data_IF_369639295078
#
_entry.id   IF_369639295078
#
_cell.length_a   1.000
_cell.length_b   1.000
_cell.length_c   1.000
_cell.angle_alpha   90.00
_cell.angle_beta   90.00
_cell.angle_gamma   90.00
#
_symmetry.space_group_name_H-M   'P 1'
#
loop_
_entity.id
_entity.type
_entity.pdbx_description
1 polymer ?
#
# COMPACT_ATOMS: atom_id res chain seq x y z
N UNK A 1 -35.50 2.87 3.24
CA UNK A 1 -35.95 4.45 3.97
C UNK A 1 -35.35 4.11 4.90
N UNK A 2 -34.74 5.15 5.06
CA UNK A 2 -33.64 5.85 6.31
C UNK A 2 -34.91 6.75 7.20
N UNK A 3 -34.42 5.70 8.47
CA UNK A 3 -35.72 6.35 9.33
C UNK A 3 -34.97 7.91 9.88
N UNK A 4 -35.82 8.09 10.68
CA UNK A 4 -35.41 9.42 11.84
C UNK A 4 -34.45 9.16 12.67
N UNK A 5 -34.66 7.90 13.29
CA UNK A 5 -33.97 7.20 14.33
C UNK A 5 -32.86 7.05 13.55
N UNK A 6 -32.05 6.60 12.62
CA UNK A 6 -31.24 6.11 12.49
C UNK A 6 -29.99 7.41 12.01
N UNK A 7 -30.65 8.46 11.25
CA UNK A 7 -30.21 9.50 11.09
C UNK A 7 -29.52 10.42 12.09
N UNK A 8 -30.56 9.94 13.55
CA UNK A 8 -30.26 10.67 14.90
C UNK A 8 -28.78 9.69 15.43
N UNK A 9 -29.04 8.23 15.73
CA UNK A 9 -28.23 7.02 16.05
C UNK A 9 -26.76 7.55 15.33
N UNK A 10 -26.73 7.74 14.07
CA UNK A 10 -25.59 7.87 12.98
C UNK A 10 -24.79 9.22 13.97
N UNK A 11 -25.33 10.64 14.05
CA UNK A 11 -25.30 11.59 14.55
C UNK A 11 -24.63 11.51 16.45
N UNK A 12 -25.47 10.52 16.68
CA UNK A 12 -24.79 10.77 17.99
C UNK A 12 -23.69 9.78 18.64
N UNK A 13 -23.72 8.54 17.41
CA UNK A 13 -22.06 7.56 17.40
C UNK A 13 -21.00 8.84 16.63
N UNK A 14 -21.52 9.96 15.73
CA UNK A 14 -20.06 10.42 15.07
C UNK A 14 -19.27 11.51 16.29
N UNK A 15 -20.41 11.85 17.00
CA UNK A 15 -19.87 12.35 18.51
C UNK A 15 -19.46 11.84 19.40
N UNK A 16 -19.67 11.00 19.54
CA UNK A 16 -18.64 9.51 20.34
C UNK A 16 -17.87 9.79 19.74
N UNK A 17 -16.46 9.57 20.56
CA UNK A 17 -15.40 9.51 20.39
C UNK A 17 -15.04 7.91 19.74
N UNK A 18 -15.23 6.94 20.60
CA UNK A 18 -15.05 5.50 20.45
C UNK A 18 -15.97 4.98 19.56
N UNK A 19 -16.82 4.96 19.18
CA UNK A 19 -17.89 4.77 18.46
C UNK A 19 -17.46 5.48 17.28
N UNK A 20 -17.17 6.39 16.82
CA UNK A 20 -16.84 7.32 15.82
C UNK A 20 -15.30 6.65 15.64
N UNK A 21 -14.79 6.56 16.46
CA UNK A 21 -12.78 5.85 16.21
C UNK A 21 -12.98 4.34 15.19
N UNK A 22 -14.40 3.42 15.98
CA UNK A 22 -14.42 2.32 15.18
C UNK A 22 -15.26 2.63 13.97
N UNK A 23 -16.24 3.39 14.10
CA UNK A 23 -17.17 3.30 12.39
C UNK A 23 -16.07 3.80 11.37
N UNK A 24 -15.25 4.80 11.50
CA UNK A 24 -13.87 5.07 10.88
C UNK A 24 -13.06 4.21 10.41
N UNK A 25 -12.73 3.53 11.23
CA UNK A 25 -11.75 2.16 10.81
C UNK A 25 -12.72 0.78 10.16
N UNK A 26 -13.95 0.89 10.22
CA UNK A 26 -15.00 0.36 9.39
C UNK A 26 -14.88 0.75 7.94
N UNK A 27 -15.26 2.05 7.66
CA UNK A 27 -15.39 2.81 6.71
C UNK A 27 -14.46 2.93 5.79
N UNK A 28 -12.81 3.09 6.00
CA UNK A 28 -11.92 2.72 5.43
C UNK A 28 -11.91 1.35 4.55
N UNK A 29 -12.02 0.70 5.13
CA UNK A 29 -12.23 -0.62 4.64
C UNK A 29 -13.33 -0.71 2.97
N UNK A 30 -13.93 0.02 2.80
CA UNK A 30 -15.00 0.10 2.04
C UNK A 30 -15.21 0.79 1.36
N UNK A 31 -14.20 1.89 1.19
CA UNK A 31 -13.91 2.89 0.39
C UNK A 31 -12.72 4.02 0.50
N UNK A 32 -12.11 4.42 -0.64
CA UNK A 32 -11.18 5.53 -0.64
C UNK A 32 -11.49 6.79 0.31
N UNK A 33 -12.18 7.16 0.25
CA UNK A 33 -12.41 8.88 0.83
C UNK A 33 -13.14 8.67 1.71
N UNK A 34 -13.63 7.65 2.55
CA UNK A 34 -14.95 7.57 3.04
C UNK A 34 -14.09 7.67 4.53
N UNK A 35 -13.06 7.53 4.85
CA UNK A 35 -12.24 8.28 6.31
C UNK A 35 -12.26 9.52 6.25
N UNK A 36 -11.85 9.87 5.32
CA UNK A 36 -12.02 11.78 5.15
C UNK A 36 -13.49 12.05 5.24
N UNK A 37 -14.10 11.99 4.66
CA UNK A 37 -16.00 11.90 4.80
C UNK A 37 -16.07 12.03 6.47
N UNK A 38 -15.85 10.93 7.08
CA UNK A 38 -16.27 11.47 8.63
C UNK A 38 -14.97 12.45 9.68
N UNK A 39 -14.09 12.90 8.62
CA UNK A 39 -13.41 13.76 9.07
C UNK A 39 -13.49 15.24 8.79
N UNK A 40 -13.92 15.24 7.18
CA UNK A 40 -14.56 16.35 7.42
C UNK A 40 -16.41 16.81 7.79
N UNK A 41 -16.70 15.76 7.90
CA UNK A 41 -18.08 16.21 8.73
C UNK A 41 -17.97 16.59 10.05
N UNK A 42 -17.20 16.04 11.14
CA UNK A 42 -16.71 16.28 12.43
C UNK A 42 -16.01 17.74 12.12
N UNK A 43 -14.88 18.30 11.25
CA UNK A 43 -14.65 19.20 11.06
C UNK A 43 -15.23 20.61 11.02
N UNK A 44 -16.48 20.19 9.90
CA UNK A 44 -17.71 20.84 9.71
C UNK A 44 -18.24 21.59 10.94
N UNK A 45 -18.54 20.56 11.93
CA UNK A 45 -19.05 20.30 13.66
C UNK A 45 -18.06 21.73 14.17
N UNK A 46 -17.12 21.36 14.24
CA UNK A 46 -15.89 22.47 15.15
C UNK A 46 -16.13 23.85 14.59
N UNK A 47 -15.65 23.73 12.84
CA UNK A 47 -15.98 25.15 12.11
C UNK A 47 -17.26 26.23 12.55
N UNK A 48 -18.67 25.03 12.85
CA UNK A 48 -19.76 25.67 13.42
C UNK A 48 -19.62 26.01 14.59
N UNK A 49 -18.84 25.53 15.28
CA UNK A 49 -19.09 26.08 17.00
C UNK A 49 -17.94 27.39 16.92
N UNK A 50 -16.98 27.35 16.37
CA UNK A 50 -16.28 28.23 16.07
C UNK A 50 -17.09 29.90 15.52
N UNK A 51 -17.85 29.91 14.21
CA UNK A 51 -18.88 30.35 14.22
C UNK A 51 -19.58 31.22 15.20
N UNK A 52 -19.87 30.17 16.35
CA UNK A 52 -20.92 30.79 17.33
C UNK A 52 -19.87 31.45 18.48
N UNK A 53 -18.89 31.18 18.30
CA UNK A 53 -17.65 31.14 19.78
C UNK A 53 -17.24 33.16 19.36
N UNK A 54 -17.50 33.76 18.48
CA UNK A 54 -16.94 35.17 18.23
C UNK A 54 -15.57 35.23 18.34
N UNK A 55 -14.87 34.55 17.10
CA UNK A 55 -13.40 34.55 16.79
C UNK A 55 -13.44 35.59 15.92
N UNK A 56 -12.14 36.06 15.70
CA UNK A 56 -11.80 36.97 14.80
C UNK A 56 -12.06 36.32 13.34
N UNK A 57 -12.55 37.30 12.63
CA UNK A 57 -12.62 36.91 11.40
C UNK A 57 -11.79 36.54 10.33
N UNK A 58 -10.96 36.91 10.58
CA UNK A 58 -9.59 36.46 9.81
C UNK A 58 -9.76 34.60 10.19
N UNK A 59 -9.81 34.46 11.46
CA UNK A 59 -9.15 33.07 11.99
C UNK A 59 -10.78 32.22 11.24
N UNK A 60 -11.43 32.55 10.91
CA UNK A 60 -12.86 31.71 10.33
C UNK A 60 -12.05 32.12 9.51
N UNK A 61 -11.67 32.74 8.26
CA UNK A 61 -11.49 32.53 6.99
C UNK A 61 -10.16 31.47 7.04
N UNK A 62 -9.39 31.65 7.88
CA UNK A 62 -8.32 30.99 7.82
C UNK A 62 -8.59 29.10 8.49
N UNK A 63 -9.84 28.89 8.92
CA UNK A 63 -10.48 27.46 9.16
C UNK A 63 -11.06 27.01 7.62
N UNK A 64 -11.98 28.37 6.99
CA UNK A 64 -12.55 28.26 5.59
C UNK A 64 -11.77 27.55 4.54
N UNK A 65 -10.18 28.22 4.40
CA UNK A 65 -9.43 28.15 3.28
C UNK A 65 -8.50 26.52 3.90
N UNK A 66 -8.46 26.10 4.92
CA UNK A 66 -8.00 24.85 5.73
C UNK A 66 -8.87 24.06 5.57
N UNK A 67 -9.86 24.00 5.68
CA UNK A 67 -10.99 22.80 5.53
C UNK A 67 -10.75 22.48 3.72
N UNK A 68 -11.41 23.82 2.61
CA UNK A 68 -10.90 23.31 1.34
C UNK A 68 -9.64 23.03 0.37
N UNK A 69 -8.66 23.18 1.88
CA UNK A 69 -7.33 22.57 1.03
C UNK A 69 -6.79 21.36 1.46
N UNK A 70 -7.95 21.02 2.38
CA UNK A 70 -7.37 19.47 2.74
C UNK A 70 -8.97 18.76 2.25
N UNK A 71 -9.70 18.97 1.72
CA UNK A 71 -10.67 17.85 1.42
C UNK A 71 -11.20 18.63 0.00
N UNK A 72 -10.84 19.59 -0.56
CA UNK A 72 -11.34 20.04 -2.37
C UNK A 72 -10.68 20.01 -3.16
N UNK A 73 -9.66 20.84 -2.62
CA UNK A 73 -8.72 21.20 -3.19
C UNK A 73 -6.90 20.71 -2.75
N UNK A 74 -7.02 19.52 -2.44
CA UNK A 74 -5.84 19.05 -1.90
C UNK A 74 -4.88 19.02 -2.89
N UNK A 75 -2.98 19.52 -2.11
CA UNK A 75 -2.14 18.90 -3.13
C UNK A 75 -1.92 17.56 -3.48
N UNK A 76 -2.75 17.22 -2.88
CA UNK A 76 -2.50 15.59 -2.97
C UNK A 76 -2.90 14.88 -3.78
N UNK A 77 -2.90 14.48 -5.21
CA UNK A 77 -3.92 13.82 -6.47
C UNK A 77 -5.16 12.23 -5.59
N UNK A 78 -6.13 12.61 -5.97
CA UNK A 78 -6.98 13.73 -6.78
C UNK A 78 -7.44 14.57 -5.81
N UNK A 79 -7.62 15.55 -6.59
CA UNK A 79 -7.77 17.37 -5.23
C UNK A 79 -8.65 16.86 -4.99
N UNK A 80 -10.03 16.45 -5.14
CA UNK A 80 -11.24 16.36 -4.42
C UNK A 80 -11.18 15.00 -3.61
N UNK A 81 -11.06 15.10 -2.31
CA UNK A 81 -10.36 13.95 -1.03
C UNK A 81 -11.97 13.94 -0.65
N UNK A 82 -13.60 13.86 -0.54
CA UNK A 82 -14.54 13.63 -0.44
C UNK A 82 -15.58 13.48 -1.14
N UNK A 83 -16.63 12.52 -0.77
CA UNK A 83 -17.90 12.23 -1.47
C UNK A 83 -18.60 12.75 -1.78
N UNK A 84 -18.26 13.98 -2.79
CA UNK A 84 -19.29 14.88 -2.85
C UNK A 84 -19.28 15.27 -4.73
N UNK A 85 -20.38 15.69 -5.41
CA UNK A 85 -20.25 16.04 -6.93
C UNK A 85 -19.71 17.33 -7.20
N UNK A 86 -18.54 17.07 -8.34
CA UNK A 86 -17.30 18.04 -8.54
C UNK A 86 -18.34 19.48 -8.87
N UNK A 87 -19.73 19.80 -8.85
CA UNK A 87 -19.92 21.19 -9.02
C UNK A 87 -20.20 21.60 -7.96
N UNK A 88 -21.00 20.89 -6.49
CA UNK A 88 -20.79 21.11 -5.51
C UNK A 88 -19.75 21.83 -4.71
N UNK A 89 -18.26 20.93 -5.09
CA UNK A 89 -16.98 21.56 -4.87
C UNK A 89 -16.68 22.58 -5.33
N UNK A 90 -16.71 23.00 -6.73
CA UNK A 90 -16.96 24.34 -7.61
C UNK A 90 -17.10 25.60 -6.97
N UNK A 91 -18.64 25.17 -6.35
CA UNK A 91 -19.51 26.22 -6.09
C UNK A 91 -18.95 26.83 -4.24
N UNK A 92 -18.16 26.01 -3.44
CA UNK A 92 -17.62 25.95 -2.59
C UNK A 92 -16.34 26.93 -2.72
N UNK A 93 -15.60 26.36 -3.64
CA UNK A 93 -14.19 27.24 -4.24
C UNK A 93 -14.28 28.85 -4.65
N UNK A 94 -15.63 28.88 -5.19
CA UNK A 94 -16.19 30.26 -6.08
C UNK A 94 -16.86 30.92 -4.58
N UNK A 95 -16.88 30.70 -3.01
CA UNK A 95 -17.84 31.48 -2.15
C UNK A 95 -16.73 31.23 -1.10
N UNK A 96 -15.64 31.28 -1.23
CA UNK A 96 -14.39 30.73 -0.46
C UNK A 96 -14.23 32.55 0.17
N UNK A 97 -14.31 33.58 0.10
CA UNK A 97 -14.45 34.58 0.86
C UNK A 97 -15.84 34.51 1.97
N UNK A 98 -16.84 33.79 2.06
CA UNK A 98 -18.49 34.11 2.75
C UNK A 98 -18.26 33.68 3.94
N UNK A 99 -18.27 34.09 5.05
CA UNK A 99 -18.21 33.80 6.24
C UNK A 99 -19.29 33.16 7.16
N UNK A 100 -19.77 32.30 6.83
CA UNK A 100 -20.95 31.69 7.75
C UNK A 100 -21.19 30.17 7.90
N UNK A 101 -21.82 30.25 9.12
CA UNK A 101 -21.88 28.74 9.64
C UNK A 101 -22.12 27.40 8.65
N UNK A 102 -23.06 28.11 7.74
CA UNK A 102 -23.52 27.14 6.41
C UNK A 102 -23.21 27.16 4.96
N UNK A 103 -21.66 27.50 5.13
CA UNK A 103 -20.66 27.48 3.95
C UNK A 103 -20.74 25.93 3.49
N UNK A 104 -20.42 25.32 4.27
CA UNK A 104 -19.85 23.71 3.84
C UNK A 104 -21.64 22.96 3.87
N UNK A 105 -22.95 23.43 4.19
CA UNK A 105 -23.86 22.80 4.51
C UNK A 105 -24.30 21.66 3.53
N UNK A 106 -24.33 21.98 1.92
CA UNK A 106 -24.43 21.06 1.33
C UNK A 106 -23.94 19.92 0.99
N UNK A 107 -22.09 19.84 1.20
CA UNK A 107 -21.36 19.19 1.49
C UNK A 107 -21.14 18.20 2.61
N UNK A 108 -21.63 18.72 3.62
CA UNK A 108 -21.60 18.05 4.67
C UNK A 108 -23.21 17.44 4.74
N UNK A 109 -24.25 17.57 4.06
CA UNK A 109 -25.65 16.72 3.55
C UNK A 109 -25.10 15.74 2.53
N UNK A 110 -24.57 16.09 1.66
CA UNK A 110 -24.17 14.75 0.53
C UNK A 110 -22.94 13.61 1.77
N UNK A 111 -21.89 14.10 2.09
CA UNK A 111 -20.91 13.02 3.01
C UNK A 111 -21.85 12.19 3.96
N UNK A 112 -23.04 12.98 4.44
CA UNK A 112 -23.53 12.35 5.70
C UNK A 112 -24.48 11.47 4.83
N UNK A 113 -24.94 11.58 4.30
CA UNK A 113 -25.63 10.53 3.26
C UNK A 113 -24.79 9.61 2.75
N UNK A 114 -23.77 9.46 2.13
CA UNK A 114 -22.88 8.69 1.92
C UNK A 114 -22.21 7.20 3.02
N UNK A 115 -22.01 8.34 4.27
CA UNK A 115 -21.68 7.30 5.70
C UNK A 115 -23.33 6.73 6.35
N UNK A 116 -24.42 7.05 5.76
CA UNK A 116 -25.82 6.87 6.63
C UNK A 116 -25.65 5.21 5.57
N UNK A 117 -25.19 5.24 4.25
CA UNK A 117 -26.11 4.14 3.55
C UNK A 117 -25.41 3.22 4.35
N UNK A 118 -23.43 3.12 4.96
CA UNK A 118 -22.83 2.50 5.23
C UNK A 118 -23.16 2.20 6.95
N UNK A 119 -23.80 2.94 7.57
CA UNK A 119 -24.62 2.46 9.10
C UNK A 119 -25.29 1.63 9.88
N UNK A 120 -25.72 0.99 8.60
CA UNK A 120 -26.24 -0.48 9.45
C UNK A 120 -25.74 -1.72 9.27
N UNK A 121 -24.54 -1.41 8.06
CA UNK A 121 -23.37 -2.60 7.97
C UNK A 121 -22.79 -2.50 9.13
N UNK A 122 -22.34 -1.47 9.92
CA UNK A 122 -21.53 -2.00 10.78
C UNK A 122 -22.11 -1.86 12.23
N UNK A 123 -23.59 -1.35 12.36
CA UNK A 123 -24.52 -1.85 13.51
C UNK A 123 -24.50 -3.35 13.38
N UNK A 124 -24.63 -4.02 12.23
CA UNK A 124 -24.19 -5.16 12.08
C UNK A 124 -23.01 -5.64 12.58
N UNK A 125 -22.01 -5.48 11.93
CA UNK A 125 -20.71 -5.94 12.40
C UNK A 125 -20.62 -5.59 14.02
N UNK A 126 -20.84 -4.59 14.64
CA UNK A 126 -20.39 -4.30 15.98
C UNK A 126 -21.62 -4.94 16.92
N UNK A 127 -22.80 -5.66 16.27
CA UNK A 127 -23.62 -6.54 17.73
C UNK A 127 -23.22 -7.69 17.26
N UNK A 128 -22.07 -8.03 16.44
CA UNK A 128 -21.79 -9.86 16.95
C UNK A 128 -20.66 -9.68 16.89
N UNK A 129 -19.88 -8.80 17.84
CA UNK A 129 -18.46 -8.48 18.43
C UNK A 129 -18.37 -8.18 19.65
N UNK A 130 -18.00 -8.26 20.07
CA UNK A 130 -17.45 -7.30 21.26
C UNK A 130 -16.71 -6.29 21.52
N UNK A 131 -17.23 -5.08 21.87
CA UNK A 131 -16.65 -3.68 21.76
C UNK A 131 -15.43 -3.37 22.24
N UNK A 132 -14.47 -3.98 22.71
CA UNK A 132 -13.08 -4.20 23.15
C UNK A 132 -12.46 -5.26 21.42
N UNK A 133 -12.99 -5.79 20.55
CA UNK A 133 -12.73 -6.88 19.71
C UNK A 133 -12.64 -5.75 18.19
N UNK A 134 -14.06 -5.17 18.15
CA UNK A 134 -13.84 -4.17 17.07
C UNK A 134 -12.90 -3.69 15.96
N UNK A 135 -12.17 -2.85 17.21
CA UNK A 135 -10.85 -2.79 16.70
C UNK A 135 -9.72 -3.27 16.20
N UNK A 136 -9.36 -3.97 17.38
CA UNK A 136 -8.32 -5.16 16.68
C UNK A 136 -8.51 -5.90 15.41
N UNK A 137 -9.86 -6.64 14.67
CA UNK A 137 -10.68 -7.25 14.00
C UNK A 137 -10.28 -6.30 12.42
N UNK A 138 -11.14 -5.17 12.81
CA UNK A 138 -10.78 -4.25 12.05
C UNK A 138 -9.36 -3.57 11.32
N UNK A 139 -8.36 -3.87 12.25
CA UNK A 139 -6.85 -3.75 12.28
C UNK A 139 -5.85 -5.08 11.16
N UNK A 140 -6.93 -5.83 11.70
CA UNK A 140 -6.21 -7.00 11.15
C UNK A 140 -6.57 -7.31 9.64
N UNK A 141 -7.90 -7.00 9.64
CA UNK A 141 -8.65 -6.21 8.11
C UNK A 141 -8.17 -5.63 7.13
N UNK A 142 -7.60 -4.82 7.60
CA UNK A 142 -7.00 -3.65 6.84
C UNK A 142 -5.74 -4.09 6.50
N UNK A 143 -4.62 -4.61 7.14
CA UNK A 143 -2.94 -5.28 7.56
C UNK A 143 -3.49 -6.34 5.79
N UNK A 144 -4.44 -7.43 6.43
CA UNK A 144 -4.37 -8.33 5.14
C UNK A 144 -4.66 -7.61 3.81
N UNK A 145 -5.54 -6.11 3.54
CA UNK A 145 -5.98 -5.74 2.35
C UNK A 145 -4.40 -5.39 1.93
N UNK A 146 -4.06 -4.11 2.89
CA UNK A 146 -2.56 -3.93 2.69
C UNK A 146 -1.62 -4.76 2.43
N UNK A 147 -1.39 -5.78 3.04
CA UNK A 147 -0.45 -6.95 2.30
C UNK A 147 -0.60 -7.70 0.91
N UNK A 148 -2.26 -7.96 0.96
CA UNK A 148 -2.21 -8.26 -0.85
C UNK A 148 -2.26 -6.87 -1.76
N UNK A 149 -2.35 -5.79 -1.65
CA UNK A 149 -1.73 -5.21 -2.09
C UNK A 149 -0.41 -5.06 -2.61
N UNK A 150 0.18 -5.13 -1.78
CA UNK A 150 1.95 -5.08 -1.73
C UNK A 150 2.15 -5.91 -2.46
N UNK A 151 1.58 -7.16 -2.27
CA UNK A 151 1.76 -8.37 -2.91
C UNK A 151 1.64 -8.64 -4.64
N UNK A 152 0.49 -7.33 -4.80
CA UNK A 152 -0.01 -7.44 -6.55
C UNK A 152 0.86 -6.49 -7.13
N UNK A 153 1.25 -5.23 -6.37
CA UNK A 153 2.22 -4.21 -7.31
C UNK A 153 3.52 -5.30 -7.33
N UNK A 154 3.87 -5.68 -6.17
CA UNK A 154 5.29 -6.61 -6.22
C UNK A 154 5.43 -7.23 -7.91
N UNK A 155 4.53 -8.44 -8.09
CA UNK A 155 3.86 -9.01 -9.46
C UNK A 155 4.07 -7.87 -10.98
N UNK A 156 2.89 -6.93 -10.22
CA UNK A 156 3.12 -6.51 -11.42
C UNK A 156 4.53 -5.59 -11.80
N UNK A 157 4.84 -5.06 -10.91
CA UNK A 157 6.97 -4.80 -10.89
C UNK A 157 7.51 -5.63 -11.49
N UNK A 158 7.04 -6.88 -11.15
CA UNK A 158 7.69 -7.96 -11.92
C UNK A 158 7.42 -8.38 -13.23
N UNK A 159 6.26 -7.91 -13.25
CA UNK A 159 6.21 -8.50 -15.17
C UNK A 159 6.18 -7.31 -15.70
N UNK A 160 6.19 -5.84 -15.79
CA UNK A 160 6.45 -5.05 -16.38
C UNK A 160 8.46 -4.94 -16.50
N UNK A 161 8.86 -5.68 -15.64
CA UNK A 161 10.13 -5.46 -15.90
C UNK A 161 10.86 -7.18 -16.97
N UNK A 162 9.76 -7.70 -16.59
CA UNK A 162 10.26 -8.91 -17.78
C UNK A 162 9.54 -8.73 -19.12
N UNK A 163 8.77 -7.94 -19.04
CA UNK A 163 8.06 -7.15 -20.61
C UNK A 163 8.90 -6.59 -20.81
N UNK A 164 10.15 -6.13 -20.52
CA UNK A 164 10.72 -4.47 -20.48
C UNK A 164 11.97 -5.66 -21.49
N UNK A 165 12.28 -6.63 -20.35
CA UNK A 165 13.64 -7.29 -20.85
C UNK A 165 13.18 -8.45 -22.21
N UNK A 166 11.97 -9.03 -22.13
CA UNK A 166 11.51 -9.21 -23.88
C UNK A 166 11.89 -8.47 -24.79
N UNK A 167 11.41 -6.81 -24.80
CA UNK A 167 11.62 -5.93 -25.89
C UNK A 167 12.89 -5.44 -26.22
N UNK A 168 13.80 -5.36 -24.63
CA UNK A 168 15.41 -5.59 -25.53
C UNK A 168 15.79 -6.64 -26.01
N UNK A 169 15.42 -7.83 -26.03
CA UNK A 169 15.81 -9.38 -26.90
C UNK A 169 15.67 -8.82 -28.09
N UNK A 170 14.23 -8.98 -28.24
CA UNK A 170 13.17 -8.69 -29.40
C UNK A 170 13.93 -7.12 -30.18
N UNK A 171 14.70 -6.41 -29.75
CA UNK A 171 15.34 -4.77 -30.22
C UNK A 171 16.68 -5.27 -31.29
N UNK A 172 17.35 -6.42 -30.05
CA UNK A 172 18.58 -6.54 -30.45
C UNK A 172 18.66 -8.66 -30.72
N UNK A 173 17.88 -9.13 -31.46
CA UNK A 173 18.43 -10.25 -32.21
C UNK A 173 19.94 -10.79 -33.01
N UNK A 174 20.11 -11.48 -31.90
CA UNK A 174 21.79 -11.32 -31.65
C UNK A 174 22.47 -12.25 -33.46
N UNK A 175 22.79 -11.77 -33.71
CA UNK A 175 24.12 -11.86 -35.39
C UNK A 175 25.24 -12.47 -34.70
N UNK A 176 24.58 -13.79 -33.79
CA UNK A 176 25.39 -14.99 -33.35
C UNK A 176 25.10 -16.16 -34.71
N UNK A 177 25.27 -15.76 -35.87
CA UNK A 177 25.39 -17.11 -36.50
C UNK A 177 25.81 -16.71 -37.79
N UNK A 178 27.74 -16.36 -37.72
CA UNK A 178 27.90 -16.07 -38.74
C UNK A 178 29.86 -15.99 -38.46
N UNK A 179 30.56 -17.00 -37.93
CA UNK A 179 31.76 -16.84 -38.26
C UNK A 179 32.26 -18.31 -37.60
N UNK A 180 31.98 -19.44 -38.33
CA UNK A 180 32.97 -20.72 -37.92
C UNK A 180 33.20 -21.58 -39.83
N UNK A 181 32.64 -20.40 -40.78
CA UNK A 181 33.01 -21.06 -41.72
C UNK A 181 34.03 -20.25 -43.06
N UNK A 182 35.43 -20.47 -42.41
CA UNK A 182 36.18 -19.54 -43.38
C UNK A 182 37.15 -20.20 -43.07
N UNK A 183 38.03 -21.10 -42.92
CA UNK A 183 39.20 -21.29 -43.03
C UNK A 183 39.51 -22.65 -43.77
N UNK A 184 38.87 -22.87 -45.02
CA UNK A 184 39.28 -23.81 -45.91
C UNK A 184 39.66 -23.09 -47.38
N UNK A 185 40.88 -22.77 -47.71
CA UNK A 185 40.70 -22.31 -49.04
C UNK A 185 41.85 -21.16 -49.64
N UNK A 186 42.95 -21.84 -50.35
CA UNK A 186 43.63 -20.51 -51.11
C UNK A 186 44.71 -20.16 -50.51
N UNK A 187 46.15 -20.64 -51.17
CA UNK A 187 47.24 -20.42 -51.08
C UNK A 187 47.41 -19.14 -52.48
N UNK A 188 47.98 -18.16 -51.88
CA UNK A 188 48.99 -16.89 -52.68
C UNK A 188 49.20 -16.06 -52.07
N UNK A 189 50.88 -15.78 -51.93
CA UNK A 189 51.22 -14.44 -52.24
C UNK A 189 51.12 -13.00 -51.09
N UNK A 190 51.72 -13.35 -50.25
CA UNK A 190 53.17 -12.09 -49.77
C UNK A 190 52.67 -10.40 -49.50
N UNK A 191 52.15 -10.28 -47.79
CA UNK A 191 52.30 -9.38 -47.96
C UNK A 191 52.41 -9.20 -46.24
N UNK A 192 53.55 -8.95 -45.42
CA UNK A 192 53.61 -8.83 -43.87
C UNK A 192 52.25 -7.83 -43.66
N UNK A 193 51.64 -8.45 -42.53
CA UNK A 193 50.98 -7.74 -41.10
C UNK A 193 50.53 -8.42 -40.47
N UNK A 194 51.15 -7.92 -39.02
CA UNK A 194 50.04 -8.85 -37.91
C UNK A 194 48.30 -8.22 -37.95
N UNK A 195 47.80 -9.35 -37.52
CA UNK A 195 46.66 -8.44 -37.12
C UNK A 195 46.54 -8.50 -35.22
N UNK A 196 46.63 -7.16 -35.21
CA UNK A 196 46.53 -7.23 -33.32
C UNK A 196 45.32 -7.41 -32.97
N UNK A 197 45.18 -8.71 -32.34
CA UNK A 197 43.85 -8.86 -31.77
C UNK A 197 43.91 -8.40 -30.25
N UNK A 198 42.56 -7.03 -30.94
CA UNK A 198 42.19 -5.92 -29.61
C UNK A 198 41.00 -6.76 -29.08
N UNK A 199 42.17 -7.37 -27.90
CA UNK A 199 41.00 -8.08 -27.00
C UNK A 199 39.93 -6.67 -26.21
N UNK A 200 38.86 -6.50 -27.00
CA UNK A 200 38.29 -5.41 -26.13
C UNK A 200 37.57 -5.94 -24.63
N UNK A 201 37.73 -6.15 -23.59
CA UNK A 201 37.42 -6.16 -22.24
C UNK A 201 36.17 -4.89 -22.27
N UNK A 202 34.85 -5.22 -22.34
CA UNK A 202 33.87 -4.45 -21.82
C UNK A 202 32.87 -4.84 -20.61
N UNK A 203 32.66 -3.57 -20.27
CA UNK A 203 32.18 -4.61 -18.69
C UNK A 203 30.91 -4.89 -18.51
N UNK A 204 29.65 -4.90 -19.79
CA UNK A 204 28.92 -5.20 -20.19
C UNK A 204 28.58 -6.61 -20.52
N UNK A 205 30.01 -7.00 -21.37
CA UNK A 205 30.22 -8.60 -21.42
C UNK A 205 30.18 -9.53 -20.05
N UNK A 206 31.06 -8.66 -19.38
CA UNK A 206 31.35 -9.47 -18.32
C UNK A 206 29.67 -9.77 -16.94
N UNK A 207 29.25 -8.31 -17.46
CA UNK A 207 27.79 -8.49 -16.26
C UNK A 207 27.03 -9.37 -16.92
N UNK A 208 26.75 -9.38 -18.23
CA UNK A 208 26.19 -10.96 -19.08
C UNK A 208 26.67 -11.77 -18.79
N UNK A 209 27.98 -12.39 -18.91
CA UNK A 209 29.03 -13.47 -18.32
C UNK A 209 28.29 -13.57 -16.90
N UNK A 210 28.45 -13.06 -15.46
CA UNK A 210 27.93 -13.40 -14.74
C UNK A 210 26.75 -13.65 -13.97
N UNK A 211 25.74 -12.86 -15.46
CA UNK A 211 24.14 -13.50 -14.71
C UNK A 211 24.03 -14.54 -15.67
N UNK A 212 24.52 -15.10 -16.77
CA UNK A 212 24.44 -17.02 -17.30
C UNK A 212 25.10 -17.66 -16.30
N UNK A 213 26.39 -17.18 -15.70
CA UNK A 213 27.01 -17.96 -14.62
C UNK A 213 25.90 -18.19 -13.46
N UNK A 214 25.38 -17.16 -12.59
CA UNK A 214 24.56 -17.56 -12.04
C UNK A 214 23.31 -18.02 -11.90
N UNK A 215 22.62 -18.03 -13.33
CA UNK A 215 21.16 -18.92 -14.01
C UNK A 215 21.80 -20.30 -13.99
N UNK A 216 23.02 -20.67 -14.36
CA UNK A 216 23.40 -22.14 -14.23
C UNK A 216 23.73 -22.49 -13.13
N UNK A 217 24.34 -21.71 -11.91
CA UNK A 217 24.48 -22.11 -10.42
C UNK A 217 23.25 -22.52 -9.92
N UNK A 218 21.83 -21.94 -10.06
CA UNK A 218 21.11 -21.89 -9.43
C UNK A 218 19.94 -23.21 -10.09
N UNK A 219 20.64 -23.59 -11.50
CA UNK A 219 19.84 -24.80 -12.33
C UNK A 219 20.69 -25.91 -11.85
N UNK A 220 21.33 -26.29 -10.98
CA UNK A 220 22.57 -27.05 -10.96
C UNK A 220 21.92 -27.22 -9.16
N UNK A 221 22.03 -26.18 -8.50
CA UNK A 221 21.28 -26.30 -6.92
C UNK A 221 20.28 -27.10 -7.46
N UNK A 222 19.01 -26.38 -7.79
CA UNK A 222 18.00 -27.05 -8.48
C UNK A 222 17.73 -28.79 -8.60
N UNK A 223 18.72 -29.22 -9.53
CA UNK A 223 19.04 -30.40 -9.56
C UNK A 223 19.71 -31.23 -8.24
N UNK A 224 20.21 -30.70 -7.66
CA UNK A 224 20.92 -31.38 -6.08
C UNK A 224 20.08 -31.25 -5.62
N UNK A 225 18.95 -30.33 -5.34
CA UNK A 225 18.32 -30.79 -4.34
C UNK A 225 17.19 -31.83 -5.37
N UNK A 226 16.35 -31.88 -6.17
CA UNK A 226 16.20 -33.27 -6.37
C UNK A 226 16.72 -34.04 -6.49
N UNK A 227 18.13 -34.58 -6.37
CA UNK A 227 18.65 -35.85 -6.54
C UNK A 227 18.69 -36.02 -4.48
N UNK A 228 18.81 -35.44 -3.95
CA UNK A 228 19.20 -35.37 -2.33
C UNK A 228 17.46 -35.93 -1.54
N UNK A 229 16.51 -35.79 -2.62
CA UNK A 229 15.57 -36.01 -1.90
C UNK A 229 14.85 -38.05 -2.29
N UNK A 230 15.55 -38.53 -2.24
CA UNK A 230 15.24 -39.93 -2.73
C UNK A 230 16.32 -40.89 -1.84
N UNK A 231 16.40 -40.40 -0.45
CA UNK A 231 16.45 -41.77 0.27
C UNK A 231 16.32 -41.58 1.96
N UNK A 232 15.48 -42.56 2.50
CA UNK A 232 14.99 -43.23 3.58
C UNK A 232 14.32 -42.09 4.82
N UNK A 233 13.05 -42.48 4.63
CA UNK A 233 12.38 -43.62 5.99
C UNK A 233 12.36 -43.31 7.10
N UNK A 234 10.91 -43.03 7.40
CA UNK A 234 10.07 -43.30 8.79
C UNK A 234 10.94 -43.51 9.95
N UNK A 235 10.78 -42.94 11.26
CA UNK A 235 9.96 -43.03 11.89
C UNK A 235 9.49 -42.22 13.11
N UNK A 236 8.32 -42.02 13.88
CA UNK A 236 8.60 -41.25 15.21
C UNK A 236 8.59 -42.23 16.34
N UNK A 237 9.57 -41.50 17.08
CA UNK A 237 8.83 -41.64 19.16
C UNK A 237 9.29 -40.56 19.13
N UNK A 238 8.29 -40.15 20.17
CA UNK A 238 8.15 -40.26 21.55
C UNK A 238 9.21 -40.16 22.31
N UNK A 239 9.68 -39.11 23.14
CA UNK A 239 9.82 -39.53 24.67
C UNK A 239 10.15 -37.90 25.22
N UNK A 240 9.48 -37.53 26.36
CA UNK A 240 9.12 -36.63 27.22
C UNK A 240 10.19 -37.09 28.19
N UNK A 241 11.41 -36.25 28.85
CA UNK A 241 11.87 -36.08 30.05
C UNK A 241 12.08 -34.67 30.41
N UNK A 242 11.33 -35.67 32.12
CA UNK A 242 11.05 -34.22 33.10
C UNK A 242 12.70 -34.20 33.77
N UNK A 243 12.54 -33.55 34.35
CA UNK A 243 13.57 -33.33 35.89
C UNK A 243 15.02 -33.02 35.49
N UNK A 244 15.44 -31.78 36.06
CA UNK A 244 15.73 -31.56 37.43
C UNK A 244 15.88 -30.19 37.73
N UNK A 245 15.00 -29.75 39.17
CA UNK A 245 15.23 -28.80 39.82
C UNK A 245 16.88 -28.37 40.50
N UNK A 246 17.54 -27.23 40.33
CA UNK A 246 18.50 -27.05 41.17
C UNK A 246 18.01 -25.43 41.57
N UNK A 247 17.48 -25.29 42.63
CA UNK A 247 18.07 -23.98 43.44
C UNK A 247 19.58 -23.38 43.64
N UNK A 248 20.21 -22.56 43.62
CA UNK A 248 21.19 -22.13 44.68
C UNK A 248 21.43 -20.62 44.67
N UNK A 249 20.51 -19.97 46.10
CA UNK A 249 20.56 -18.97 46.03
C UNK A 249 22.04 -18.73 47.44
N UNK A 250 23.24 -17.84 47.19
CA UNK A 250 23.70 -17.38 48.01
C UNK A 250 24.41 -16.06 47.30
N UNK A 251 24.04 -15.22 48.83
CA UNK A 251 25.10 -14.12 48.46
C UNK A 251 26.45 -13.69 49.39
N UNK A 252 27.17 -13.01 49.23
CA UNK A 252 27.86 -12.27 49.51
C UNK A 252 28.82 -11.60 48.68
N UNK A 253 28.82 -10.41 48.70
CA UNK A 253 29.27 -8.72 49.83
C UNK A 253 30.67 -8.97 49.44
N UNK A 254 31.03 -8.03 49.65
CA UNK A 254 32.55 -7.23 50.23
C UNK A 254 33.69 -7.28 48.76
N UNK A 255 34.72 -5.88 48.48
CA UNK A 255 34.77 -4.36 49.24
C UNK A 255 33.80 -3.50 48.58
#
# INVERSE_FOLDING_TARGET
>A
MTSAGEILALRKALLNPVTCHQFRRFVSLKGDFLENDILFWLEVQRYKDLCHSHCLEAVVQDKVSTIISCFIQSSVPPALQIDIPPEQASHILERRGEMGPYVFREAQMCVFSELLKLWPEFLSFSSGVQEEEVLPLLQNSMNKQSAKLQRRRRREEEKEVERRAQEEVERFPEEVEEQEEKHRGLQGSRELLYPSQQLSWSYSKYMVALEREEVLLRRQAQLDVTSSTGTDSSSAYSLRSKVSRLSLQSQHQVQ
#
